data_IF_216164373213
#
_entry.id   IF_216164373213
#
_cell.length_a   1.000
_cell.length_b   1.000
_cell.length_c   1.000
_cell.angle_alpha   90.00
_cell.angle_beta   90.00
_cell.angle_gamma   90.00
#
_symmetry.space_group_name_H-M   'P 1'
#
loop_
_entity.id
_entity.type
_entity.pdbx_description
1 polymer ?
#
# COMPACT_ATOMS: atom_id res chain seq x y z
N UNK A 1 -8.04 27.69 7.86
CA UNK A 1 -6.93 28.15 7.97
C UNK A 1 -6.16 26.80 6.68
N UNK A 2 -4.94 27.15 6.32
CA UNK A 2 -4.18 26.18 5.66
C UNK A 2 -3.73 25.33 6.25
N UNK A 3 -3.88 23.96 6.74
CA UNK A 3 -3.15 23.04 7.27
C UNK A 3 -2.23 22.35 6.45
N UNK A 4 -0.71 22.61 7.13
CA UNK A 4 0.74 22.27 6.37
C UNK A 4 1.42 21.63 7.04
N UNK A 5 2.13 20.70 6.85
CA UNK A 5 3.58 20.14 7.68
C UNK A 5 4.18 19.54 6.91
N UNK A 6 5.30 20.18 7.38
CA UNK A 6 6.49 18.91 6.98
C UNK A 6 7.39 17.43 7.54
N UNK A 7 7.50 16.57 7.14
CA UNK A 7 7.68 15.52 7.26
C UNK A 7 9.60 15.33 6.26
N UNK A 8 10.10 14.88 7.77
CA UNK A 8 11.73 14.74 6.98
C UNK A 8 12.14 13.23 6.98
N UNK A 9 12.60 12.19 5.29
CA UNK A 9 12.59 10.79 5.51
C UNK A 9 13.63 10.84 4.44
N UNK A 10 13.81 9.57 4.48
CA UNK A 10 15.00 9.04 3.76
C UNK A 10 14.76 9.56 2.59
N UNK A 11 16.50 10.01 1.64
CA UNK A 11 16.39 10.25 -0.18
C UNK A 11 16.17 8.89 -0.83
N UNK A 12 14.73 8.74 -1.91
CA UNK A 12 14.78 7.63 -2.58
C UNK A 12 14.44 8.11 -3.90
N UNK A 13 14.03 7.21 -4.68
CA UNK A 13 14.21 7.31 -6.53
C UNK A 13 12.84 7.45 -6.69
N UNK A 14 11.52 6.48 -6.28
CA UNK A 14 10.35 5.85 -6.56
C UNK A 14 9.74 5.66 -5.47
N UNK A 15 10.34 5.63 -4.05
CA UNK A 15 9.09 5.21 -2.93
C UNK A 15 8.40 3.62 -3.01
N UNK A 16 8.55 2.97 -3.74
CA UNK A 16 7.76 1.88 -4.02
C UNK A 16 8.53 1.26 -3.38
N UNK A 17 8.82 0.61 -2.20
CA UNK A 17 9.66 -0.73 -1.78
C UNK A 17 11.41 -0.15 -1.85
N UNK A 18 12.36 -1.46 -1.12
CA UNK A 18 13.49 -1.18 -1.09
C UNK A 18 14.39 -1.76 -1.98
N UNK A 19 15.09 -1.83 -2.84
CA UNK A 19 15.31 -2.25 -4.18
C UNK A 19 17.30 -1.74 -4.03
N UNK A 20 17.46 -3.15 -4.58
CA UNK A 20 19.52 -2.90 -5.18
C UNK A 20 19.41 -1.20 -5.48
N UNK A 21 18.59 -0.76 -6.74
CA UNK A 21 18.19 0.29 -7.37
C UNK A 21 17.58 1.84 -6.72
N UNK A 22 17.08 1.66 -5.60
CA UNK A 22 16.69 2.80 -4.75
C UNK A 22 16.73 2.51 -2.80
N UNK A 23 17.48 2.05 -2.66
CA UNK A 23 18.21 2.35 -1.31
C UNK A 23 18.12 3.43 -0.53
N UNK A 24 17.17 3.62 0.91
CA UNK A 24 17.02 4.65 1.32
C UNK A 24 18.76 5.15 1.63
N UNK A 25 18.89 6.84 1.82
CA UNK A 25 20.00 7.38 1.80
C UNK A 25 19.42 8.56 3.10
N UNK A 26 20.64 8.85 3.56
CA UNK A 26 20.46 10.12 3.63
C UNK A 26 21.97 11.12 3.95
N UNK A 27 21.84 12.25 3.23
CA UNK A 27 22.80 12.73 2.88
C UNK A 27 24.28 12.14 2.07
N UNK A 28 23.60 10.78 1.41
CA UNK A 28 24.82 10.34 0.17
C UNK A 28 24.95 9.04 0.79
N UNK A 29 24.72 8.66 1.63
CA UNK A 29 24.41 7.50 2.87
C UNK A 29 23.84 6.60 3.24
N UNK A 30 23.88 5.44 2.77
CA UNK A 30 22.86 4.35 2.89
C UNK A 30 22.12 4.05 4.75
N UNK A 31 21.02 4.07 4.59
CA UNK A 31 20.26 3.80 6.28
C UNK A 31 20.18 2.48 6.25
N UNK A 32 19.92 1.73 7.19
CA UNK A 32 20.01 0.51 7.68
C UNK A 32 17.78 0.69 7.35
N UNK A 33 17.75 -0.92 6.70
CA UNK A 33 16.56 -1.12 5.89
C UNK A 33 15.27 -1.26 7.15
N UNK A 34 15.71 -1.61 7.93
CA UNK A 34 14.73 -2.17 8.93
C UNK A 34 13.82 -0.46 9.82
N UNK A 35 14.94 0.38 9.47
CA UNK A 35 14.70 1.86 10.11
C UNK A 35 13.38 2.62 8.83
N UNK A 36 13.73 2.24 7.89
CA UNK A 36 12.73 2.74 6.46
C UNK A 36 11.69 2.10 5.91
N UNK A 37 11.34 1.12 6.33
CA UNK A 37 10.58 -0.29 5.69
C UNK A 37 9.02 0.75 5.42
N UNK A 38 8.64 2.03 6.55
CA UNK A 38 7.68 2.53 6.36
C UNK A 38 7.90 3.31 5.06
N UNK A 39 8.57 4.69 5.62
CA UNK A 39 8.85 5.88 4.43
C UNK A 39 9.19 5.26 2.86
N UNK A 40 9.74 4.15 2.61
CA UNK A 40 9.93 3.36 1.47
C UNK A 40 8.99 3.54 0.83
N UNK A 41 7.61 3.35 0.84
CA UNK A 41 5.95 3.11 0.04
C UNK A 41 5.33 4.27 -0.14
N UNK A 42 5.82 5.74 0.64
CA UNK A 42 5.70 6.73 0.74
C UNK A 42 4.95 7.43 -0.40
N UNK A 43 5.30 6.65 -1.56
CA UNK A 43 4.60 7.21 -3.00
C UNK A 43 4.26 5.93 -3.75
N UNK A 44 3.71 4.75 -3.36
CA UNK A 44 3.07 3.66 -3.76
C UNK A 44 1.78 4.14 -4.08
N UNK A 45 0.93 4.06 -5.10
CA UNK A 45 -0.58 3.57 -5.38
C UNK A 45 -0.92 2.70 -4.88
N UNK A 46 -1.58 2.49 -3.55
CA UNK A 46 -1.65 1.14 -2.91
C UNK A 46 -3.69 1.20 -3.20
N UNK A 47 -4.30 0.86 -3.79
CA UNK A 47 -5.78 0.66 -4.17
C UNK A 47 -6.14 2.46 -4.11
N UNK A 48 -5.64 3.11 -5.03
CA UNK A 48 -6.02 4.77 -5.69
C UNK A 48 -5.59 5.50 -4.03
N UNK A 49 -4.76 4.82 -3.29
CA UNK A 49 -4.40 5.91 -2.14
C UNK A 49 -2.91 5.94 -1.95
N UNK A 50 -2.02 6.75 -1.33
CA UNK A 50 -1.05 6.79 -0.85
C UNK A 50 -1.24 6.68 0.45
N UNK A 51 -0.15 5.92 1.28
CA UNK A 51 -0.16 5.80 2.87
C UNK A 51 1.05 6.11 2.91
N UNK A 52 1.41 7.76 3.68
CA UNK A 52 2.27 8.17 4.03
C UNK A 52 2.81 8.41 5.32
N UNK A 53 3.95 7.48 5.66
CA UNK A 53 4.65 6.94 6.74
C UNK A 53 5.89 8.13 7.49
N UNK A 54 5.63 8.49 8.89
CA UNK A 54 6.89 9.09 8.86
C UNK A 54 7.44 8.94 10.71
N UNK A 55 8.28 8.42 10.69
CA UNK A 55 9.30 8.05 11.64
C UNK A 55 9.17 9.06 13.05
N UNK A 56 8.15 8.86 13.92
CA UNK A 56 8.25 9.95 15.10
C UNK A 56 8.02 8.67 16.36
N UNK A 57 8.94 9.52 17.26
CA UNK A 57 8.72 8.78 18.93
C UNK A 57 7.42 9.27 19.51
N UNK A 58 6.90 10.78 19.09
CA UNK A 58 5.52 10.96 19.52
C UNK A 58 4.25 10.82 18.95
N UNK A 59 3.36 11.56 19.40
CA UNK A 59 2.26 11.60 18.50
C UNK A 59 2.48 13.00 17.87
N UNK A 60 1.79 13.17 17.07
CA UNK A 60 1.71 14.05 15.54
C UNK A 60 0.76 15.59 16.69
N UNK A 61 1.09 17.09 16.88
CA UNK A 61 0.41 17.63 17.17
C UNK A 61 -0.60 18.39 16.38
N UNK A 62 -1.46 17.77 15.74
CA UNK A 62 -2.11 18.36 14.51
C UNK A 62 -2.50 19.85 15.05
N UNK A 63 -2.77 20.30 16.44
CA UNK A 63 -3.36 21.58 16.20
C UNK A 63 -2.44 22.20 16.14
N UNK A 64 -1.07 22.48 16.22
CA UNK A 64 -0.01 23.26 15.57
C UNK A 64 -0.11 23.67 14.10
N UNK A 65 -0.88 22.56 13.24
CA UNK A 65 -1.31 23.56 11.82
C UNK A 65 -2.89 24.29 12.37
N UNK A 66 -3.33 24.06 12.51
CA UNK A 66 -4.69 24.61 12.74
C UNK A 66 -5.19 24.52 14.31
N UNK A 67 -5.54 25.45 15.13
CA UNK A 67 -5.86 25.67 16.30
C UNK A 67 -7.59 25.64 16.82
N UNK A 68 -8.28 25.25 15.64
CA UNK A 68 -9.39 24.70 15.58
C UNK A 68 -9.45 22.97 15.70
N UNK A 69 -8.24 22.38 15.76
CA UNK A 69 -8.09 20.76 15.81
C UNK A 69 -8.06 20.56 17.27
N UNK A 70 -8.99 19.57 17.41
CA UNK A 70 -9.12 19.24 19.55
C UNK A 70 -7.83 18.82 19.66
N UNK A 71 -7.16 18.49 20.73
CA UNK A 71 -5.88 17.74 20.71
C UNK A 71 -6.48 16.23 20.71
N UNK A 72 -8.00 16.43 21.51
CA UNK A 72 -8.83 14.62 21.54
C UNK A 72 -8.93 14.48 20.32
N UNK A 73 -8.85 14.96 19.54
CA UNK A 73 -9.15 14.32 17.88
C UNK A 73 -8.14 12.94 17.65
N UNK A 74 -8.27 12.25 17.02
CA UNK A 74 -7.65 11.04 16.56
C UNK A 74 -6.80 11.43 15.17
N UNK A 75 -8.18 12.50 14.29
CA UNK A 75 -7.61 12.56 12.84
C UNK A 75 -8.12 13.97 12.56
N UNK A 76 -7.52 13.98 11.31
CA UNK A 76 -8.37 15.66 11.16
C UNK A 76 -7.75 15.54 9.34
N UNK A 77 -8.81 16.05 8.67
CA UNK A 77 -8.54 15.89 6.80
C UNK A 77 -8.31 17.69 6.63
N UNK A 78 -7.65 17.52 5.40
CA UNK A 78 -7.71 18.67 4.69
C UNK A 78 -5.76 19.38 4.91
N UNK A 79 -4.86 18.40 5.15
CA UNK A 79 -3.74 18.80 5.00
C UNK A 79 -2.76 18.59 3.83
N UNK A 80 -1.67 19.64 3.87
CA UNK A 80 -0.49 19.35 3.03
C UNK A 80 0.35 19.10 3.45
N UNK A 81 1.13 18.33 2.78
CA UNK A 81 1.72 17.35 3.49
C UNK A 81 3.30 17.08 2.70
N UNK A 82 4.34 18.13 3.29
CA UNK A 82 5.22 18.36 2.49
C UNK A 82 6.52 17.59 2.85
N UNK A 83 6.88 16.66 1.83
CA UNK A 83 8.04 15.58 1.91
C UNK A 83 9.87 16.13 1.72
N UNK A 84 10.50 16.03 2.41
CA UNK A 84 11.42 16.45 2.61
C UNK A 84 12.66 15.29 2.76
N UNK A 85 14.01 15.54 2.07
CA UNK A 85 14.95 14.30 2.26
C UNK A 85 16.10 15.40 2.24
N UNK A 86 17.25 14.58 2.69
CA UNK A 86 18.71 15.48 2.75
C UNK A 86 19.37 14.71 1.56
N UNK A 87 19.77 15.18 0.31
CA UNK A 87 20.81 14.72 -0.92
C UNK A 87 22.36 14.68 -0.26
N UNK A 88 22.85 14.00 -1.28
CA UNK A 88 23.82 13.82 -1.28
C UNK A 88 25.28 14.98 -1.51
N UNK A 89 24.53 16.16 -1.48
CA UNK A 89 25.43 17.17 -1.29
C UNK A 89 25.13 18.15 0.24
N UNK A 90 24.62 17.24 0.97
CA UNK A 90 24.04 17.59 2.20
C UNK A 90 22.90 18.50 2.63
N UNK A 91 22.25 18.77 1.36
CA UNK A 91 21.32 19.65 1.44
C UNK A 91 19.79 19.13 1.42
N UNK A 92 18.91 19.65 2.02
CA UNK A 92 17.63 19.24 2.49
C UNK A 92 16.90 19.74 1.44
N UNK A 93 16.32 19.27 0.89
CA UNK A 93 15.33 19.17 -0.57
C UNK A 93 13.55 18.68 -0.50
N UNK A 94 12.77 19.58 -0.89
CA UNK A 94 11.30 18.94 -1.25
C UNK A 94 11.47 17.91 -2.37
N UNK A 95 11.22 16.67 -1.76
CA UNK A 95 11.33 15.35 -2.45
C UNK A 95 9.39 15.08 -3.32
N UNK A 96 8.57 16.02 -2.28
CA UNK A 96 7.27 15.57 -3.01
C UNK A 96 6.38 16.17 -1.94
N UNK A 97 4.65 15.73 -2.58
CA UNK A 97 3.99 16.12 -1.54
C UNK A 97 2.85 15.62 -1.74
N UNK A 98 1.74 15.86 -0.68
CA UNK A 98 0.23 15.19 -1.01
C UNK A 98 -0.55 16.13 -0.42
N UNK A 99 -1.68 16.00 -1.03
CA UNK A 99 -2.54 17.51 -0.95
C UNK A 99 -3.92 16.91 -0.49
N UNK A 100 -4.98 17.53 0.31
CA UNK A 100 -6.24 17.08 0.90
C UNK A 100 -5.87 15.64 1.97
N UNK A 101 -4.44 15.44 2.24
CA UNK A 101 -4.46 14.38 3.43
C UNK A 101 -5.47 14.64 4.15
N UNK A 102 -5.22 13.26 4.81
CA UNK A 102 -5.97 13.00 6.53
C UNK A 102 -4.87 12.56 7.36
N UNK A 103 -4.44 13.68 8.10
CA UNK A 103 -3.22 13.38 9.22
C UNK A 103 -3.85 12.59 10.38
N UNK A 104 -3.16 11.48 10.89
CA UNK A 104 -3.44 10.71 11.97
C UNK A 104 -2.71 10.94 13.06
N UNK A 105 -3.51 11.31 14.22
CA UNK A 105 -2.59 11.93 15.54
C UNK A 105 -1.66 10.94 16.20
N UNK A 106 -2.05 9.34 15.63
CA UNK A 106 -0.95 8.06 16.22
C UNK A 106 -0.76 7.65 15.01
N UNK A 107 0.25 6.91 14.74
CA UNK A 107 0.58 6.14 13.62
C UNK A 107 -0.38 5.04 13.86
N UNK A 108 -1.01 4.76 12.38
CA UNK A 108 -1.97 3.56 12.24
C UNK A 108 -0.98 2.66 11.88
N UNK A 109 -1.30 1.08 12.10
CA UNK A 109 -0.97 -0.09 11.30
C UNK A 109 -2.30 -0.88 11.64
N UNK A 110 -1.95 -1.37 9.76
CA UNK A 110 -3.58 -2.15 9.08
C UNK A 110 -1.95 -3.59 9.02
N UNK A 111 -2.37 -4.78 9.84
CA UNK A 111 -1.54 -5.86 9.42
C UNK A 111 -1.85 -6.49 7.99
N UNK A 112 -0.99 -7.21 7.44
CA UNK A 112 -1.30 -8.48 5.93
C UNK A 112 -0.70 -9.39 6.71
N UNK A 113 -1.88 -10.31 6.61
CA UNK A 113 -1.70 -11.68 7.13
C UNK A 113 -1.14 -12.53 5.80
N UNK A 114 -1.51 -12.38 4.69
CA UNK A 114 -1.22 -13.14 3.38
C UNK A 114 0.34 -12.47 3.10
N UNK A 115 0.50 -11.68 3.23
CA UNK A 115 2.69 -11.00 2.86
C UNK A 115 2.85 -9.72 3.73
N UNK A 116 3.62 -9.94 4.60
CA UNK A 116 3.56 -8.79 5.31
C UNK A 116 4.53 -7.85 5.16
N UNK A 117 4.89 -7.77 3.02
CA UNK A 117 5.17 -6.35 2.68
C UNK A 117 3.89 -5.64 2.44
N UNK A 118 3.01 -6.23 2.50
CA UNK A 118 1.55 -5.32 2.21
C UNK A 118 1.24 -4.73 3.22
N UNK A 119 1.50 -4.80 4.98
CA UNK A 119 0.85 -4.06 5.95
C UNK A 119 1.23 -3.11 5.99
N UNK A 120 0.52 -2.53 6.11
CA UNK A 120 0.55 -0.55 6.06
C UNK A 120 0.33 -0.27 7.47
N UNK A 121 2.01 0.96 7.32
CA UNK A 121 1.93 1.62 8.75
C UNK A 121 1.92 3.57 7.80
N UNK A 122 1.24 3.91 8.82
CA UNK A 122 0.80 5.65 8.06
C UNK A 122 0.77 6.15 9.08
N UNK A 123 0.93 7.42 8.82
CA UNK A 123 0.39 8.85 9.41
C UNK A 123 -0.32 9.28 9.02
N UNK A 124 -0.15 9.04 7.33
CA UNK A 124 -1.34 9.93 6.68
C UNK A 124 -1.83 9.76 5.44
N UNK A 125 -3.28 9.82 4.78
CA UNK A 125 -3.67 8.90 3.91
C UNK A 125 -4.15 9.97 3.03
N UNK A 126 -3.97 10.10 1.74
CA UNK A 126 -4.19 10.98 0.75
C UNK A 126 -4.72 10.40 -1.31
N UNK A 127 -5.86 10.53 -1.68
CA UNK A 127 -5.88 9.85 -2.95
C UNK A 127 -4.58 9.84 -3.69
N UNK A 128 -3.86 9.12 -4.60
CA UNK A 128 -3.47 8.62 -4.71
C UNK A 128 -2.76 9.90 -6.11
N UNK A 129 -3.74 9.99 -6.61
CA UNK A 129 -3.80 11.48 -8.09
C UNK A 129 -3.59 12.91 -7.28
N UNK A 130 -3.65 12.97 -6.10
CA UNK A 130 -3.41 14.00 -5.33
C UNK A 130 -1.79 13.80 -4.36
N UNK A 131 -1.33 12.97 -5.02
CA UNK A 131 0.17 12.41 -4.49
C UNK A 131 0.90 12.55 -5.10
N UNK A 132 2.15 13.56 -4.98
CA UNK A 132 3.31 14.08 -6.21
C UNK A 132 4.59 13.86 -5.47
N UNK A 133 5.11 12.81 -6.39
CA UNK A 133 6.46 12.79 -6.38
C UNK A 133 7.69 13.81 -7.20
N UNK A 134 8.16 14.19 -7.01
CA UNK A 134 8.81 14.77 -7.76
C UNK A 134 10.31 13.93 -8.47
N UNK A 135 10.56 13.58 -9.71
CA UNK A 135 11.43 13.37 -10.10
C UNK A 135 13.13 13.87 -9.94
N UNK A 136 14.14 13.00 -9.62
CA UNK A 136 15.17 13.56 -8.55
C UNK A 136 16.04 14.82 -9.09
N UNK A 137 15.97 15.07 -10.36
CA UNK A 137 16.78 16.11 -11.29
C UNK A 137 15.94 17.47 -10.66
N UNK A 138 14.84 17.06 -10.67
CA UNK A 138 13.06 18.40 -10.61
C UNK A 138 13.42 18.48 -9.05
N UNK A 139 13.87 17.63 -8.01
CA UNK A 139 14.22 18.38 -6.57
C UNK A 139 15.23 19.42 -6.80
N UNK A 140 14.56 20.78 -6.61
CA UNK A 140 15.47 21.99 -7.04
C UNK A 140 15.34 22.86 -5.44
N UNK A 141 14.38 22.64 -4.69
CA UNK A 141 13.31 23.68 -3.44
C UNK A 141 14.13 23.27 -2.42
N UNK A 142 15.37 23.76 -2.15
CA UNK A 142 15.78 24.01 -0.59
C UNK A 142 15.50 24.05 0.68
N UNK A 143 15.13 23.52 1.58
CA UNK A 143 14.56 24.09 2.80
C UNK A 143 15.58 23.79 4.01
N UNK A 144 16.16 25.07 4.30
CA UNK A 144 17.15 25.79 5.13
C UNK A 144 16.47 24.99 6.50
N UNK A 145 17.72 24.52 7.09
CA UNK A 145 17.80 23.84 8.21
C UNK A 145 17.90 25.15 9.64
N UNK A 146 17.06 25.03 10.65
CA UNK A 146 17.16 25.76 11.34
C UNK A 146 18.63 26.10 12.46
N UNK A 147 19.18 25.67 11.94
CA UNK A 147 20.62 25.86 12.66
C UNK A 147 21.32 26.68 11.94
N UNK A 148 21.22 26.54 10.59
CA UNK A 148 21.72 27.68 9.80
C UNK A 148 20.68 29.06 9.26
N UNK A 149 19.71 28.78 9.22
CA UNK A 149 18.64 29.75 9.13
C UNK A 149 18.54 30.49 10.22
N UNK A 150 18.73 30.17 11.71
CA UNK A 150 18.49 31.04 12.97
C UNK A 150 17.08 29.98 13.69
N UNK A 151 17.58 30.33 15.00
CA UNK A 151 16.24 29.77 15.69
C UNK A 151 14.85 30.22 15.23
N UNK A 152 13.90 29.28 14.68
CA UNK A 152 12.80 29.42 14.00
C UNK A 152 12.75 29.39 12.41
N UNK A 153 13.75 30.16 12.34
CA UNK A 153 13.44 30.22 10.51
C UNK A 153 14.08 29.24 9.56
N UNK A 154 14.15 27.81 10.40
CA UNK A 154 14.60 26.21 9.44
C UNK A 154 13.75 25.42 10.57
N UNK A 155 13.79 24.32 9.95
CA UNK A 155 13.31 23.37 10.18
C UNK A 155 14.34 22.34 11.22
N UNK A 156 13.26 21.72 12.54
CA UNK A 156 13.71 21.15 13.82
C UNK A 156 14.51 20.20 13.56
N UNK A 157 15.25 19.50 14.61
CA UNK A 157 15.58 17.95 14.21
C UNK A 157 14.71 17.13 14.34
N UNK A 158 13.42 16.97 14.46
CA UNK A 158 12.39 16.48 14.68
C UNK A 158 12.11 15.95 13.25
N UNK A 159 11.81 14.89 12.84
CA UNK A 159 11.17 14.49 11.49
C UNK A 159 9.93 15.12 11.21
N UNK A 160 9.33 15.91 12.34
CA UNK A 160 8.07 16.67 11.58
C UNK A 160 8.23 18.02 12.09
N UNK A 161 7.70 18.73 11.22
CA UNK A 161 7.60 20.20 11.77
C UNK A 161 6.65 21.26 11.40
N UNK A 162 6.00 21.93 11.90
CA UNK A 162 4.46 22.38 11.51
C UNK A 162 4.44 23.89 11.02
N UNK A 163 5.55 24.41 10.61
CA UNK A 163 5.74 25.93 10.38
C UNK A 163 5.27 27.36 11.25
N UNK A 164 5.22 26.63 12.30
CA UNK A 164 4.57 27.73 13.69
C UNK A 164 5.04 28.82 13.56
N UNK A 165 6.60 29.24 13.15
CA UNK A 165 7.10 30.39 13.30
C UNK A 165 6.41 31.77 12.57
N UNK A 166 6.93 32.63 12.57
CA UNK A 166 5.94 34.41 11.56
C UNK A 166 6.90 34.03 10.86
N UNK A 167 8.32 34.00 10.62
CA UNK A 167 9.38 33.61 9.02
C UNK A 167 8.53 32.85 8.41
N UNK A 168 8.01 31.15 9.29
CA UNK A 168 7.67 29.91 8.39
C UNK A 168 6.23 30.46 7.37
N UNK A 169 5.37 31.18 8.35
CA UNK A 169 4.51 31.08 7.72
C UNK A 169 4.19 32.67 6.91
N UNK A 170 5.11 33.44 6.86
CA UNK A 170 5.06 34.60 5.92
C UNK A 170 5.99 34.48 4.93
N UNK A 171 7.06 33.64 5.03
CA UNK A 171 8.06 33.64 3.70
C UNK A 171 7.95 32.34 3.21
N UNK A 172 8.54 31.48 4.04
CA UNK A 172 8.80 29.85 4.07
C UNK A 172 7.87 29.07 2.93
N UNK A 173 6.33 28.97 3.52
CA UNK A 173 5.07 27.97 3.40
C UNK A 173 4.83 29.35 2.38
N UNK A 174 4.35 30.69 2.04
CA UNK A 174 4.01 30.91 1.07
C UNK A 174 5.27 30.57 -0.35
N UNK A 175 6.43 30.70 -0.12
CA UNK A 175 7.21 30.39 -1.10
C UNK A 175 7.03 28.65 -1.71
N UNK A 176 7.00 27.77 -0.84
CA UNK A 176 6.76 26.27 -1.18
C UNK A 176 5.27 26.16 -1.73
N UNK A 177 4.53 26.58 -1.54
CA UNK A 177 2.93 26.91 -2.14
C UNK A 177 3.01 27.17 -3.85
N UNK A 178 3.77 27.94 -3.67
CA UNK A 178 4.15 28.82 -5.12
C UNK A 178 5.30 28.16 -5.72
N UNK A 179 5.83 27.52 -5.17
CA UNK A 179 6.87 26.33 -6.12
C UNK A 179 6.15 24.99 -6.42
N UNK A 180 4.94 24.70 -5.53
CA UNK A 180 3.90 23.20 -5.98
C UNK A 180 2.65 23.70 -7.11
N UNK A 181 2.53 25.01 -6.89
CA UNK A 181 1.60 25.73 -8.02
C UNK A 181 1.99 25.71 -9.20
N UNK A 182 3.24 26.59 -8.98
CA UNK A 182 4.43 26.66 -10.31
C UNK A 182 4.90 25.33 -11.18
N UNK A 183 4.54 24.28 -10.11
CA UNK A 183 5.48 23.01 -11.20
C UNK A 183 4.39 22.22 -12.21
N UNK A 184 5.26 22.01 -13.31
CA UNK A 184 4.35 21.71 -14.66
C UNK A 184 5.22 20.36 -15.26
N UNK A 185 6.28 19.75 -14.77
CA UNK A 185 6.82 18.66 -14.85
C UNK A 185 5.95 17.50 -14.71
N UNK A 186 6.46 16.60 -15.42
CA UNK A 186 5.98 15.14 -15.00
C UNK A 186 6.35 14.50 -13.55
N UNK A 187 5.56 13.93 -12.86
CA UNK A 187 6.31 13.52 -11.45
C UNK A 187 6.51 11.98 -11.61
N UNK A 188 7.23 11.34 -10.72
CA UNK A 188 8.01 10.06 -10.85
C UNK A 188 7.09 8.85 -10.35
N UNK A 189 6.09 9.55 -9.36
CA UNK A 189 4.62 7.90 -9.39
C UNK A 189 4.22 7.71 -10.08
N UNK A 190 4.29 6.21 -10.62
CA UNK A 190 2.73 5.85 -10.86
C UNK A 190 1.37 6.14 -10.07
N UNK A 191 0.60 6.77 -11.09
CA UNK A 191 -0.86 6.77 -10.47
C UNK A 191 -1.60 6.30 -11.20
N UNK A 192 -2.12 4.86 -10.85
CA UNK A 192 -3.40 4.09 -11.72
C UNK A 192 -4.70 5.27 -11.72
N UNK A 193 -4.92 5.51 -12.85
CA UNK A 193 -6.31 6.16 -12.87
C UNK A 193 -7.34 5.09 -14.18
N UNK A 194 -8.59 5.98 -13.55
CA UNK A 194 -9.80 5.20 -14.37
C UNK A 194 -9.36 5.00 -15.88
N UNK A 195 -9.22 6.46 -16.09
CA UNK A 195 -8.29 5.88 -17.49
C UNK A 195 -7.81 4.92 -18.30
N UNK A 196 -6.35 5.00 -17.31
CA UNK A 196 -5.89 3.81 -17.74
C UNK A 196 -6.44 2.34 -17.21
N UNK A 197 -7.60 2.08 -16.41
CA UNK A 197 -7.24 0.87 -16.08
C UNK A 197 -8.99 0.51 -17.29
N UNK A 198 -9.39 1.57 -17.48
CA UNK A 198 -10.48 1.41 -18.76
C UNK A 198 -10.51 1.69 -20.06
N UNK A 199 -8.81 2.04 -20.69
CA UNK A 199 -8.37 1.98 -21.99
C UNK A 199 -8.96 1.11 -22.89
N UNK A 200 -9.60 1.16 -23.90
CA UNK A 200 -9.53 0.11 -24.89
C UNK A 200 -9.01 1.04 -26.21
N UNK A 201 -8.35 0.05 -27.16
CA UNK A 201 -7.95 0.80 -28.74
C UNK A 201 -8.89 0.99 -29.42
N UNK A 202 -8.42 2.34 -30.22
CA UNK A 202 -9.40 2.82 -30.47
C UNK A 202 -10.14 2.36 -31.86
N UNK A 203 -11.70 2.32 -31.78
CA UNK A 203 -12.25 1.29 -32.42
C UNK A 203 -12.31 1.64 -34.46
N UNK A 204 -11.80 2.99 -34.57
CA UNK A 204 -10.94 3.28 -36.10
C UNK A 204 -10.00 2.63 -36.60
N UNK A 205 -9.06 1.92 -35.66
CA UNK A 205 -7.78 1.33 -35.67
C UNK A 205 -8.01 -0.22 -35.69
N UNK A 206 -9.26 -0.56 -34.91
CA UNK A 206 -9.54 -1.90 -34.77
C UNK A 206 -9.67 -2.71 -36.01
N UNK A 207 -8.51 -3.65 -36.30
CA UNK A 207 -8.85 -4.41 -37.32
C UNK A 207 -8.43 -6.44 -36.69
N UNK A 208 -8.73 -6.16 -35.62
CA UNK A 208 -8.43 -7.59 -34.50
C UNK A 208 -10.15 -8.04 -34.20
N UNK A 209 -9.83 -9.49 -34.38
CA UNK A 209 -11.11 -9.89 -33.64
C UNK A 209 -10.83 -10.44 -32.25
N UNK A 210 -11.56 -10.74 -31.31
CA UNK A 210 -11.73 -11.35 -29.83
C UNK A 210 -10.35 -11.76 -29.96
N UNK A 211 -10.20 -13.34 -30.49
CA UNK A 211 -8.97 -14.29 -30.05
C UNK A 211 -7.85 -13.30 -30.68
N UNK A 212 -7.25 -12.75 -31.69
CA UNK A 212 -6.47 -12.03 -31.97
C UNK A 212 -5.91 -10.72 -30.52
N UNK A 213 -6.77 -10.30 -30.24
CA UNK A 213 -6.43 -9.38 -28.58
C UNK A 213 -6.56 -10.12 -28.14
N UNK A 214 -7.15 -11.19 -27.46
CA UNK A 214 -6.92 -11.90 -26.39
C UNK A 214 -5.22 -12.69 -26.33
N UNK A 215 -4.72 -13.36 -27.26
CA UNK A 215 -3.43 -13.84 -27.60
C UNK A 215 -2.76 -12.17 -27.72
N UNK A 216 -3.00 -11.11 -28.17
CA UNK A 216 -2.02 -9.92 -27.59
C UNK A 216 -1.97 -9.82 -26.45
N UNK A 217 -2.71 -9.44 -25.90
CA UNK A 217 -2.62 -9.04 -24.48
C UNK A 217 -1.82 -10.67 -23.54
N UNK A 218 -1.94 -11.33 -23.68
CA UNK A 218 -1.36 -12.37 -23.20
C UNK A 218 0.27 -12.28 -23.85
N UNK A 219 0.60 -12.21 -24.63
CA UNK A 219 1.73 -11.45 -25.37
C UNK A 219 2.44 -10.60 -24.85
N UNK A 220 1.72 -9.67 -24.20
CA UNK A 220 2.25 -8.23 -23.83
C UNK A 220 2.39 -8.65 -22.28
N UNK A 221 1.61 -9.14 -21.56
CA UNK A 221 2.24 -9.66 -20.27
C UNK A 221 3.08 -10.85 -19.88
N UNK A 222 2.99 -11.13 -21.12
CA UNK A 222 4.64 -12.05 -21.27
C UNK A 222 6.10 -10.90 -21.35
N UNK A 223 5.65 -10.45 -21.98
CA UNK A 223 6.51 -8.94 -21.78
C UNK A 223 6.46 -8.21 -20.16
N UNK A 224 5.82 -8.34 -19.55
CA UNK A 224 5.50 -7.77 -18.46
C UNK A 224 4.45 -6.00 -18.89
N UNK A 225 4.72 -5.85 -19.96
CA UNK A 225 3.96 -4.25 -20.36
C UNK A 225 2.19 -4.38 -20.17
N UNK A 226 1.99 -4.19 -19.17
CA UNK A 226 0.11 -4.41 -18.51
C UNK A 226 -0.55 -3.35 -18.82
N UNK A 227 0.04 -2.94 -19.33
CA UNK A 227 -0.84 -1.12 -19.65
C UNK A 227 -1.23 -1.91 -21.33
N UNK A 228 -0.76 -2.05 -21.94
CA UNK A 228 -0.77 -2.77 -23.48
C UNK A 228 -1.69 -4.01 -23.23
N UNK A 229 -1.38 -4.80 -22.20
CA UNK A 229 -2.13 -6.51 -22.47
C UNK A 229 -3.76 -5.95 -22.04
N UNK A 230 -4.01 -4.67 -20.77
CA UNK A 230 -5.17 -4.23 -19.92
C UNK A 230 -6.03 -3.86 -21.21
N UNK A 231 -5.39 -2.92 -22.26
CA UNK A 231 -5.68 -2.02 -23.45
C UNK A 231 -6.10 -3.46 -24.41
N UNK A 232 -5.58 -4.47 -24.60
CA UNK A 232 -6.40 -5.43 -25.32
C UNK A 232 -7.33 -6.53 -25.00
N UNK A 233 -7.32 -6.56 -23.37
CA UNK A 233 -8.20 -7.01 -22.88
C UNK A 233 -9.68 -6.15 -23.19
N UNK A 234 -9.27 -5.07 -22.14
CA UNK A 234 -10.90 -4.58 -22.38
C UNK A 234 -11.61 -4.06 -23.67
N UNK A 235 -10.50 -4.32 -24.66
CA UNK A 235 -11.07 -4.24 -26.04
C UNK A 235 -11.52 -5.33 -26.40
N UNK A 236 -11.13 -6.28 -26.04
CA UNK A 236 -11.68 -7.71 -26.57
C UNK A 236 -13.05 -7.92 -25.25
N UNK A 237 -13.15 -7.51 -24.51
CA UNK A 237 -14.30 -7.59 -23.67
C UNK A 237 -15.18 -6.94 -24.28
N UNK A 238 -15.06 -6.01 -24.82
CA UNK A 238 -16.27 -5.27 -25.47
C UNK A 238 -17.31 -6.21 -26.44
N UNK A 239 -16.66 -6.89 -27.17
CA UNK A 239 -16.62 -8.13 -28.06
C UNK A 239 -17.59 -9.39 -27.31
N UNK A 240 -16.79 -9.80 -26.21
CA UNK A 240 -17.46 -10.84 -25.26
C UNK A 240 -16.81 -11.27 -23.77
N UNK A 241 -17.46 -11.21 -23.13
CA UNK A 241 -16.76 -11.16 -21.69
C UNK A 241 -16.64 -12.85 -21.36
N UNK A 242 -15.82 -13.43 -21.46
CA UNK A 242 -15.18 -14.94 -20.91
C UNK A 242 -14.71 -14.83 -19.17
N UNK A 243 -14.60 -16.10 -18.45
CA UNK A 243 -14.44 -15.89 -17.40
C UNK A 243 -12.73 -15.81 -17.03
N UNK A 244 -11.66 -16.26 -18.25
CA UNK A 244 -10.35 -16.53 -18.31
C UNK A 244 -10.22 -15.04 -18.74
N UNK A 245 -10.89 -13.88 -19.42
CA UNK A 245 -10.54 -12.88 -20.11
C UNK A 245 -10.85 -11.87 -18.66
N UNK A 246 -11.73 -12.43 -17.57
CA UNK A 246 -11.82 -11.83 -16.75
C UNK A 246 -11.11 -11.97 -15.60
N UNK A 247 -10.64 -13.02 -15.28
CA UNK A 247 -9.39 -13.41 -14.72
C UNK A 247 -8.23 -12.54 -15.24
N UNK A 248 -8.07 -12.95 -16.23
CA UNK A 248 -6.28 -11.59 -16.57
C UNK A 248 -6.52 -10.33 -16.52
N UNK A 249 -7.70 -9.76 -16.71
CA UNK A 249 -8.20 -8.30 -16.16
C UNK A 249 -7.87 -8.11 -14.59
N UNK A 250 -8.79 -8.73 -14.01
CA UNK A 250 -8.11 -9.23 -12.66
C UNK A 250 -6.72 -9.24 -12.03
N UNK A 251 -5.90 -10.18 -12.52
CA UNK A 251 -4.82 -10.04 -12.28
C UNK A 251 -4.22 -8.98 -12.45
N UNK A 252 -3.99 -8.64 -13.53
CA UNK A 252 -3.41 -7.23 -14.03
C UNK A 252 -3.78 -5.90 -13.00
N UNK A 253 -5.04 -6.20 -12.06
CA UNK A 253 -5.42 -4.98 -11.45
C UNK A 253 -4.88 -5.26 -10.00
N UNK A 254 -4.43 -6.59 -9.49
CA UNK A 254 -4.38 -7.28 -8.47
C UNK A 254 -2.28 -7.00 -8.78
N UNK A 255 -1.62 -6.66 -9.55
CA UNK A 255 -0.44 -6.62 -9.75
C UNK A 255 -0.29 -5.04 -9.71
N UNK A 256 -1.14 -3.68 -9.65
CA UNK A 256 -1.26 -2.39 -9.99
C UNK A 256 -2.07 -2.30 -8.27
N UNK A 257 -2.14 -3.37 -7.59
CA UNK A 257 -2.61 -2.88 -6.69
C UNK A 257 -3.90 -2.38 -6.00
N UNK A 258 -4.85 -2.48 -7.03
CA UNK A 258 -5.98 -1.67 -7.55
C UNK A 258 -7.28 -3.04 -6.75
N UNK A 259 -6.94 -3.50 -5.82
CA UNK A 259 -7.77 -4.72 -5.41
C UNK A 259 -9.45 -4.42 -5.47
N UNK A 260 -9.83 -3.12 -5.03
CA UNK A 260 -11.20 -3.43 -5.38
C UNK A 260 -12.16 -3.16 -6.39
N UNK A 261 -10.84 -2.90 -8.00
CA UNK A 261 -11.56 -3.05 -9.05
C UNK A 261 -11.21 -4.58 -9.40
N UNK A 262 -10.22 -5.23 -8.87
CA UNK A 262 -10.39 -6.66 -9.26
C UNK A 262 -11.09 -7.83 -8.74
N UNK A 263 -11.30 -7.45 -7.38
CA UNK A 263 -12.15 -8.08 -6.38
C UNK A 263 -13.61 -8.69 -7.27
N UNK A 264 -14.44 -7.71 -7.42
CA UNK A 264 -15.66 -7.80 -8.36
C UNK A 264 -15.30 -8.92 -9.69
N UNK A 265 -14.41 -8.88 -10.14
CA UNK A 265 -13.90 -9.67 -11.36
C UNK A 265 -13.07 -11.24 -11.17
N UNK A 266 -12.76 -11.00 -9.99
CA UNK A 266 -12.33 -12.38 -9.75
C UNK A 266 -13.77 -13.20 -8.76
N UNK A 267 -14.70 -12.27 -7.93
CA UNK A 267 -15.54 -12.70 -7.73
C UNK A 267 -16.93 -13.93 -8.94
N UNK A 268 -16.85 -12.67 -9.72
CA UNK A 268 -17.67 -13.41 -11.18
C UNK A 268 -16.91 -14.67 -12.03
N UNK A 269 -15.36 -14.76 -12.11
CA UNK A 269 -14.99 -16.00 -12.25
C UNK A 269 -15.11 -16.58 -11.22
N UNK A 270 -15.36 -16.86 -10.18
CA UNK A 270 -15.68 -18.35 -9.06
C UNK A 270 -16.96 -18.20 -9.16
N UNK A 271 -18.30 -17.11 -9.33
CA UNK A 271 -19.61 -17.60 -9.66
C UNK A 271 -19.57 -18.06 -10.99
N UNK A 272 -18.64 -18.29 -12.12
CA UNK A 272 -18.89 -18.86 -13.02
C UNK A 272 -18.70 -20.40 -12.68
N UNK A 273 -17.36 -20.76 -12.11
CA UNK A 273 -16.92 -22.13 -11.57
C UNK A 273 -15.32 -22.02 -12.46
N UNK A 274 -14.96 -21.00 -12.82
CA UNK A 274 -13.45 -20.75 -13.48
C UNK A 274 -12.51 -20.75 -12.66
N UNK A 275 -11.41 -22.33 -12.36
CA UNK A 275 -10.63 -22.29 -11.73
C UNK A 275 -10.49 -21.52 -10.55
N UNK A 276 -11.27 -22.48 -9.57
CA UNK A 276 -11.49 -21.84 -8.07
C UNK A 276 -9.99 -21.65 -7.04
N UNK A 277 -9.45 -22.88 -7.78
CA UNK A 277 -8.07 -22.97 -7.06
C UNK A 277 -7.04 -21.93 -7.30
N UNK A 278 -7.03 -21.52 -7.99
CA UNK A 278 -6.40 -19.96 -8.91
C UNK A 278 -7.25 -19.28 -8.38
N UNK A 279 -8.12 -19.02 -8.49
CA UNK A 279 -8.80 -16.99 -8.18
C UNK A 279 -8.77 -16.67 -6.84
N UNK A 280 -9.35 -17.92 -6.00
CA UNK A 280 -9.18 -17.76 -4.29
C UNK A 280 -8.22 -17.62 -4.07
N UNK A 281 -7.20 -18.27 -4.15
CA UNK A 281 -6.08 -17.36 -3.45
C UNK A 281 -5.40 -16.11 -3.70
N UNK A 282 -5.76 -15.54 -4.54
CA UNK A 282 -5.82 -14.38 -4.94
C UNK A 282 -6.68 -13.53 -4.70
N UNK A 283 -8.18 -14.08 -4.89
CA UNK A 283 -9.38 -13.03 -4.05
C UNK A 283 -8.95 -13.05 -2.33
N UNK A 284 -8.37 -14.29 -1.69
CA UNK A 284 -7.92 -13.86 -0.26
C UNK A 284 -6.79 -12.69 -0.25
N UNK A 285 -5.78 -12.46 -1.07
CA UNK A 285 -4.97 -11.83 -0.34
C UNK A 285 -5.46 -10.34 -0.83
N UNK A 286 -6.43 -10.15 -1.93
CA UNK A 286 -7.47 -8.68 -2.29
C UNK A 286 -8.29 -8.06 -0.87
N UNK A 287 -8.56 -9.09 -0.22
CA UNK A 287 -9.10 -8.66 0.56
C UNK A 287 -8.49 -9.10 2.44
N UNK A 288 -7.44 -9.14 2.37
CA UNK A 288 -6.73 -9.04 3.63
C UNK A 288 -5.64 -7.55 3.35
N UNK A 289 -5.26 -7.79 2.09
CA UNK A 289 -5.08 -6.27 1.67
C UNK A 289 -5.46 -5.23 1.90
N UNK A 290 -7.04 -5.01 2.01
CA UNK A 290 -7.73 -3.79 2.31
C UNK A 290 -8.35 -4.09 3.56
N UNK A 291 -7.98 -4.58 4.37
CA UNK A 291 -8.36 -5.00 5.61
C UNK A 291 -9.63 -5.61 6.26
N UNK A 292 -10.17 -6.21 5.16
CA UNK A 292 -11.41 -7.42 4.97
C UNK A 292 -11.24 -8.06 5.58
N UNK A 293 -10.72 -8.58 7.06
CA UNK A 293 -11.03 -9.47 7.69
C UNK A 293 -12.10 -10.86 7.68
N UNK A 294 -13.49 -10.20 7.86
CA UNK A 294 -14.34 -11.10 7.56
C UNK A 294 -14.53 -11.75 6.08
N UNK A 295 -13.98 -11.11 4.88
CA UNK A 295 -13.79 -11.79 3.90
C UNK A 295 -12.92 -12.39 3.36
N UNK A 296 -11.53 -12.03 3.98
CA UNK A 296 -10.91 -13.08 4.24
C UNK A 296 -10.82 -14.51 4.48
N UNK A 297 -11.76 -14.28 5.86
CA UNK A 297 -11.89 -15.77 6.40
C UNK A 297 -12.83 -16.35 5.82
N UNK A 298 -14.12 -15.51 5.21
CA UNK A 298 -14.83 -16.34 4.31
C UNK A 298 -14.14 -17.14 3.06
N UNK A 299 -13.07 -16.18 2.62
CA UNK A 299 -12.75 -16.78 1.64
C UNK A 299 -11.60 -17.74 1.75
N UNK A 300 -11.14 -17.58 2.56
CA UNK A 300 -9.91 -19.21 3.05
C UNK A 300 -11.36 -20.17 3.50
N UNK A 301 -11.49 -20.00 4.50
CA UNK A 301 -13.53 -21.12 4.61
C UNK A 301 -13.28 -21.57 3.39
N UNK A 302 -13.81 -21.00 2.61
CA UNK A 302 -13.97 -21.80 0.71
C UNK A 302 -12.98 -22.25 0.09
N UNK A 303 -12.07 -21.77 0.22
CA UNK A 303 -10.29 -22.41 -0.22
C UNK A 303 -10.22 -23.50 0.32
N UNK A 304 -10.57 -23.97 2.09
CA UNK A 304 -10.35 -24.93 2.67
C UNK A 304 -11.62 -26.65 2.29
N UNK A 305 -12.49 -25.79 1.80
CA UNK A 305 -13.03 -26.82 0.95
C UNK A 305 -12.97 -27.37 -0.19
N UNK A 306 -12.33 -26.59 -0.90
CA UNK A 306 -11.72 -27.45 -2.04
C UNK A 306 -10.42 -28.25 -1.74
N UNK A 307 -9.30 -27.46 -1.33
CA UNK A 307 -8.51 -28.05 -0.58
C UNK A 307 -8.55 -29.39 0.08
N UNK A 308 -9.60 -29.73 0.68
CA UNK A 308 -9.82 -30.93 1.36
C UNK A 308 -10.19 -32.21 0.16
N UNK A 309 -10.15 -31.96 -0.77
CA UNK A 309 -10.76 -32.93 -2.01
C UNK A 309 -9.56 -33.90 -1.59
N UNK A 310 -9.96 -35.11 -1.63
CA UNK A 310 -8.87 -36.37 -1.40
C UNK A 310 -8.13 -37.01 -2.54
N UNK A 311 -8.38 -36.08 -4.10
CA UNK A 311 -7.86 -36.40 -5.32
C UNK A 311 -5.99 -35.43 -5.02
N UNK A 312 -6.10 -34.17 -4.41
CA UNK A 312 -5.44 -33.78 -3.90
C UNK A 312 -4.15 -33.45 -3.12
N UNK A 313 -3.94 -34.54 -2.35
CA UNK A 313 -3.27 -34.67 -1.46
C UNK A 313 -1.57 -34.26 -1.26
N UNK A 314 -1.19 -33.26 -2.66
CA UNK A 314 -0.25 -32.26 -2.38
C UNK A 314 -0.44 -31.47 -1.65
N UNK A 315 -1.22 -31.33 -0.93
CA UNK A 315 -1.36 -29.55 -1.12
C UNK A 315 -1.97 -29.24 0.43
N UNK A 316 -1.10 -29.85 1.55
CA UNK A 316 -1.04 -29.82 2.87
C UNK A 316 -0.53 -29.04 3.28
N UNK A 317 0.57 -28.45 2.73
CA UNK A 317 1.43 -26.82 3.02
C UNK A 317 0.19 -25.61 2.76
N UNK A 318 -0.15 -25.29 1.44
CA UNK A 318 -1.16 -24.62 1.06
C UNK A 318 -2.29 -24.95 2.68
N UNK A 319 -3.07 -26.22 3.26
CA UNK A 319 -3.84 -25.89 3.81
C UNK A 319 -3.63 -25.37 5.62
N UNK A 320 -1.81 -26.08 5.63
CA UNK A 320 -1.17 -25.46 6.87
C UNK A 320 -1.24 -23.82 6.70
N UNK A 321 -0.68 -23.56 5.43
CA UNK A 321 -0.93 -21.68 5.32
C UNK A 321 -2.71 -20.80 5.75
N UNK A 322 -3.17 -20.94 5.00
CA UNK A 322 -4.59 -20.53 5.05
C UNK A 322 -5.48 -21.11 6.33
N UNK A 323 -4.87 -21.80 7.28
CA UNK A 323 -5.09 -22.32 8.61
C UNK A 323 -4.45 -21.28 9.59
N UNK A 324 -2.95 -20.82 9.33
CA UNK A 324 -2.54 -19.90 9.90
C UNK A 324 -3.11 -18.56 9.66
N UNK A 325 -3.28 -18.25 8.47
CA UNK A 325 -3.79 -17.08 7.89
C UNK A 325 -4.77 -16.60 9.13
N UNK A 326 -6.33 -17.81 8.97
CA UNK A 326 -7.46 -17.92 9.59
C UNK A 326 -7.07 -17.70 11.29
N UNK A 327 -5.99 -18.33 11.71
CA UNK A 327 -5.77 -18.04 13.16
C UNK A 327 -5.50 -16.79 13.59
N UNK A 328 -4.37 -16.12 12.81
CA UNK A 328 -3.68 -15.37 12.94
C UNK A 328 -4.56 -14.12 12.81
N UNK A 329 -5.98 -13.54 12.13
CA UNK A 329 -6.79 -12.85 11.72
C UNK A 329 -7.89 -13.16 13.08
N UNK A 330 -8.11 -14.41 13.48
CA UNK A 330 -9.12 -14.54 15.03
C UNK A 330 -8.33 -14.01 16.13
N UNK A 331 -6.85 -14.26 16.40
CA UNK A 331 -6.16 -13.84 17.51
C UNK A 331 -6.20 -12.31 17.33
N UNK A 332 -6.03 -11.42 16.07
CA UNK A 332 -6.21 -9.81 15.88
C UNK A 332 -6.78 -9.89 16.11
N UNK A 333 -8.59 -10.39 15.99
CA UNK A 333 -9.59 -9.68 16.46
C UNK A 333 -10.36 -10.35 17.80
N UNK A 334 -9.26 -10.53 18.62
CA UNK A 334 -10.02 -11.48 19.90
C UNK A 334 -10.54 -12.58 20.05
N UNK A 335 -10.83 -13.27 19.04
CA UNK A 335 -11.60 -14.59 18.77
C UNK A 335 -10.95 -15.44 19.09
N UNK A 336 -10.28 -15.63 20.38
CA UNK A 336 -9.93 -16.92 20.65
C UNK A 336 -10.21 -18.17 20.66
N UNK A 337 -11.59 -18.25 20.64
CA UNK A 337 -12.44 -19.41 20.57
C UNK A 337 -11.93 -20.09 19.00
N UNK A 338 -12.49 -19.34 18.12
CA UNK A 338 -12.10 -19.79 16.92
C UNK A 338 -10.33 -20.08 16.49
N UNK A 339 -9.57 -19.18 16.75
CA UNK A 339 -8.38 -19.42 16.75
C UNK A 339 -7.71 -20.28 17.18
N UNK A 340 -8.46 -21.06 18.57
CA UNK A 340 -7.78 -22.40 19.17
C UNK A 340 -8.81 -23.41 18.23
N UNK A 341 -9.86 -23.24 17.78
CA UNK A 341 -10.37 -24.81 17.03
C UNK A 341 -9.11 -24.57 15.93
N UNK A 342 -8.71 -23.36 15.07
CA UNK A 342 -7.83 -23.16 13.97
C UNK A 342 -6.68 -24.06 14.02
N UNK A 343 -5.92 -23.31 15.35
CA UNK A 343 -4.84 -23.92 15.54
C UNK A 343 -4.52 -25.49 15.99
N UNK A 344 -5.83 -25.97 16.60
CA UNK A 344 -5.96 -27.85 17.09
C UNK A 344 -6.12 -28.21 15.24
N UNK A 345 -6.93 -27.71 14.01
CA UNK A 345 -6.81 -27.91 12.86
C UNK A 345 -5.13 -28.05 12.52
N UNK A 346 -4.35 -27.00 12.42
CA UNK A 346 -3.03 -27.45 11.81
C UNK A 346 -2.24 -28.27 12.67
N UNK A 347 -2.59 -28.62 13.99
CA UNK A 347 -1.94 -30.08 14.49
C UNK A 347 -2.32 -31.32 14.13
N UNK A 348 -3.55 -31.22 13.01
CA UNK A 348 -3.90 -32.46 12.24
C UNK A 348 -3.39 -32.50 10.87
N UNK A 349 -2.43 -31.51 10.21
CA UNK A 349 -1.99 -31.40 9.05
C UNK A 349 -0.78 -31.26 8.99
N UNK A 350 -0.11 -30.72 10.33
CA UNK A 350 1.51 -30.96 10.55
C UNK A 350 2.05 -31.69 10.73
N UNK A 351 3.06 -32.42 10.02
CA UNK A 351 3.86 -33.63 9.90
C UNK A 351 5.14 -33.36 10.53
N UNK A 352 5.76 -32.44 10.73
CA UNK A 352 7.03 -31.40 11.70
C UNK A 352 6.79 -31.60 12.73
N UNK A 353 7.70 -31.44 14.04
CA UNK A 353 7.79 -30.93 14.94
C UNK A 353 8.13 -29.54 15.76
N UNK A 354 8.60 -29.09 14.91
CA UNK A 354 9.05 -27.44 14.42
C UNK A 354 7.38 -26.59 14.40
N UNK A 355 6.30 -26.83 13.28
CA UNK A 355 5.33 -26.60 13.27
C UNK A 355 4.24 -26.45 14.39
N UNK A 356 4.55 -27.85 14.61
CA UNK A 356 3.63 -28.32 15.97
C UNK A 356 4.06 -28.13 17.35
N UNK A 357 5.39 -27.78 17.30
CA UNK A 357 6.06 -27.01 18.94
C UNK A 357 5.43 -25.30 18.65
N UNK A 358 5.29 -24.61 17.81
CA UNK A 358 4.72 -23.32 17.65
C UNK A 358 3.34 -22.88 17.62
N UNK A 359 2.50 -24.03 16.88
CA UNK A 359 1.21 -24.30 17.17
C UNK A 359 0.35 -24.48 18.44
N UNK A 360 1.80 -25.52 19.76
CA UNK A 360 1.62 -25.81 20.54
C UNK A 360 1.90 -24.49 21.38
N UNK A 361 2.92 -23.46 21.05
CA UNK A 361 3.10 -22.24 22.19
C UNK A 361 1.72 -21.55 21.72
N UNK A 362 1.49 -21.18 20.33
CA UNK A 362 0.33 -20.24 20.60
C UNK A 362 -0.79 -20.68 21.36
N UNK A 363 -1.41 -22.17 21.38
CA UNK A 363 -2.42 -22.26 21.95
C UNK A 363 -2.22 -22.30 23.41
N UNK A 364 -1.02 -21.98 23.89
CA UNK A 364 -0.81 -21.87 25.50
C UNK A 364 -0.81 -20.36 25.48
N UNK A 365 -0.94 -19.43 24.73
CA UNK A 365 -1.01 -18.40 24.63
C UNK A 365 -2.21 -17.76 24.27
N UNK A 366 -3.11 -18.58 23.57
CA UNK A 366 -4.64 -18.10 23.65
C UNK A 366 -5.72 -18.51 24.41
N UNK A 367 -4.83 -19.58 25.26
CA UNK A 367 -5.23 -19.82 26.60
C UNK A 367 -5.18 -18.81 28.29
N UNK A 368 -4.07 -18.37 27.91
CA UNK A 368 -3.85 -17.30 28.68
C UNK A 368 -4.69 -15.75 28.33
N UNK A 369 -4.69 -15.92 27.28
CA UNK A 369 -5.46 -14.59 26.87
C UNK A 369 -6.92 -14.73 27.08
N UNK A 370 -7.47 -15.80 27.25
CA UNK A 370 -8.62 -16.23 27.53
C UNK A 370 -9.12 -16.37 29.17
N UNK A 371 -8.27 -16.05 29.98
CA UNK A 371 -8.36 -16.09 31.43
C UNK A 371 -8.18 -14.66 31.65
N UNK A 372 -7.50 -14.03 31.33
CA UNK A 372 -7.71 -12.74 31.35
C UNK A 372 -8.68 -11.56 31.00
#
# INVERSE_FOLDING_TARGET
>A
MMKLLFCNGAWMKYYQGITEDDMPQEGGTLIDESRSVGEAYNFMDYNRKCYGHVISFDNLDLEKCDPEISRQDPQSEGFIIVWCATADDGKMRIVGWYENATAYREAQFVPSFTDENASLYFNFVAAARDCHLLPEDQRTFEIKKASVAGTGSGVSQSNVWYGESDDAKNELIPEVLRYMKEYNGEFANLTVTDEMIHAVIDKASLKAGYDELFEKGMAYCNEEDYQKALKCFNTARTMKETPELLYNIAYILFLYYCFDDAIPLFEKCLKSGFEPEGVLPLLVSCYDFIGNREKTLESCKMLMKILKNPLNENYMDYRIFYCTIMCDIYVYLGDFKNAADIAKQILTYADDEETQEHVRELLLFIKEAQED
#
